data_IF_282113020315
#
_entry.id   IF_282113020315
#
_cell.length_a   1.000
_cell.length_b   1.000
_cell.length_c   1.000
_cell.angle_alpha   90.00
_cell.angle_beta   90.00
_cell.angle_gamma   90.00
#
_symmetry.space_group_name_H-M   'P 1'
#
loop_
_entity.id
_entity.type
_entity.pdbx_description
1 polymer ?
#
# COMPACT_ATOMS: atom_id res chain seq x y z
N UNK A 1 0.06 0.23 8.10
CA UNK A 1 -0.23 1.32 7.64
C UNK A 1 -0.31 2.44 9.45
N UNK A 2 -0.26 3.53 9.09
CA UNK A 2 -0.28 4.62 10.25
C UNK A 2 -1.08 5.58 9.81
N UNK A 3 -1.71 6.05 10.92
CA UNK A 3 -2.77 7.56 10.28
C UNK A 3 -2.17 8.84 10.25
N UNK A 4 -2.20 9.79 9.69
CA UNK A 4 -1.81 11.18 9.66
C UNK A 4 -0.77 11.43 11.07
N UNK A 5 -1.43 11.55 12.18
CA UNK A 5 -0.71 11.86 13.11
C UNK A 5 0.27 10.82 13.77
N UNK A 6 0.58 9.99 13.26
CA UNK A 6 1.81 8.95 13.25
C UNK A 6 2.02 8.72 12.11
N UNK A 7 2.40 9.55 10.80
CA UNK A 7 3.16 9.80 10.01
C UNK A 7 4.59 10.18 10.19
N UNK A 8 5.77 9.15 9.84
CA UNK A 8 7.04 9.85 10.70
C UNK A 8 7.41 10.85 9.35
N UNK A 9 6.65 10.92 8.21
CA UNK A 9 7.34 11.99 7.27
C UNK A 9 6.56 13.94 7.94
N UNK A 10 5.70 13.24 8.85
CA UNK A 10 4.53 14.92 9.20
C UNK A 10 4.17 14.95 8.06
N UNK A 11 3.67 14.61 7.14
CA UNK A 11 2.53 14.87 5.85
C UNK A 11 1.30 14.36 6.06
N UNK A 12 0.14 15.00 5.88
CA UNK A 12 -1.62 14.71 6.37
C UNK A 12 -1.98 13.63 5.51
N UNK A 13 -1.09 12.66 5.51
CA UNK A 13 -1.50 11.44 4.86
C UNK A 13 -1.52 9.98 5.85
N UNK A 14 -2.17 8.87 5.13
CA UNK A 14 -1.99 7.78 5.89
C UNK A 14 -0.66 7.05 5.55
N UNK A 15 0.27 6.94 6.41
CA UNK A 15 1.73 6.10 6.20
C UNK A 15 1.51 4.74 5.83
N UNK A 16 2.21 4.00 5.01
CA UNK A 16 2.61 2.44 5.11
C UNK A 16 4.38 2.64 5.18
N UNK A 17 4.59 2.10 6.35
CA UNK A 17 5.93 1.49 6.71
C UNK A 17 6.41 0.03 5.50
N UNK A 18 7.29 0.64 4.27
CA UNK A 18 7.38 -0.38 3.51
C UNK A 18 8.36 -1.65 4.01
N UNK A 19 9.11 -1.76 4.57
CA UNK A 19 9.53 -2.82 5.78
C UNK A 19 8.51 -3.27 6.53
N UNK A 20 7.48 -3.29 6.35
CA UNK A 20 6.59 -4.29 7.26
C UNK A 20 5.49 -4.64 6.28
N UNK A 21 5.38 -3.96 5.02
CA UNK A 21 4.39 -4.25 4.18
C UNK A 21 4.79 -5.37 3.50
N UNK A 22 3.91 -6.23 3.40
CA UNK A 22 3.84 -7.41 2.63
C UNK A 22 3.03 -7.72 1.65
N UNK A 23 2.71 -6.53 1.02
CA UNK A 23 1.43 -6.50 0.07
C UNK A 23 0.02 -7.51 -0.14
N UNK A 24 -0.41 -7.95 1.49
CA UNK A 24 -1.52 -9.13 2.01
C UNK A 24 -0.61 -10.80 1.53
N UNK A 25 0.68 -11.00 0.84
CA UNK A 25 0.82 -12.24 0.35
C UNK A 25 1.00 -13.02 1.26
N UNK A 26 0.14 -13.43 1.30
CA UNK A 26 0.11 -15.29 2.54
C UNK A 26 -1.06 -14.64 3.36
N UNK A 27 -2.15 -13.65 3.10
CA UNK A 27 -3.03 -12.97 4.02
C UNK A 27 -4.25 -12.72 3.55
N UNK A 28 -4.34 -12.17 2.43
CA UNK A 28 -5.75 -12.20 1.34
C UNK A 28 -5.28 -12.11 -0.39
N UNK A 29 -6.13 -11.72 -0.83
CA UNK A 29 -6.02 -12.08 -2.03
C UNK A 29 -5.55 -10.40 -2.65
N UNK A 30 -6.48 -9.51 -2.21
CA UNK A 30 -5.68 -8.61 -2.71
C UNK A 30 -5.01 -8.02 -1.38
N UNK A 31 -4.30 -6.36 -1.30
CA UNK A 31 -4.01 -5.57 -0.44
C UNK A 31 -5.46 -4.66 0.18
N UNK A 32 -5.90 -5.16 1.28
CA UNK A 32 -6.88 -4.88 2.34
C UNK A 32 -7.20 -3.59 2.84
N UNK A 33 -5.74 -2.75 2.59
CA UNK A 33 -5.92 -1.42 2.65
C UNK A 33 -6.38 -0.56 1.26
N UNK A 34 -6.01 -0.87 0.37
CA UNK A 34 -6.67 -0.54 -0.52
C UNK A 34 -8.44 -0.78 -1.20
N UNK A 35 -9.07 -2.17 -0.57
CA UNK A 35 -10.11 -2.30 -0.48
C UNK A 35 -10.80 -1.73 0.10
N UNK A 36 -10.04 -0.89 1.18
CA UNK A 36 -11.02 -0.58 2.53
C UNK A 36 -11.18 0.69 2.45
N UNK A 37 -10.21 1.22 1.24
CA UNK A 37 -9.80 2.89 1.26
C UNK A 37 -11.67 3.10 0.71
N UNK A 38 -12.53 4.21 1.48
CA UNK A 38 -13.33 5.05 0.78
C UNK A 38 -12.78 5.99 -0.67
N UNK A 39 -11.60 6.15 -0.71
CA UNK A 39 -11.44 6.91 -2.45
C UNK A 39 -10.63 5.79 -3.67
N UNK A 40 -11.36 6.02 -4.20
CA UNK A 40 -11.12 4.94 -5.35
C UNK A 40 -9.91 5.88 -6.19
N UNK A 41 -8.50 4.71 -6.39
CA UNK A 41 -7.62 4.71 -6.80
C UNK A 41 -6.59 5.81 -5.65
N UNK A 42 -6.72 6.05 -4.55
CA UNK A 42 -6.16 6.15 -3.94
C UNK A 42 -4.79 5.86 -3.52
N UNK A 43 -4.63 4.54 -3.70
CA UNK A 43 -3.58 3.71 -2.93
C UNK A 43 -3.09 3.40 -4.19
N UNK A 44 -1.95 3.74 -4.68
CA UNK A 44 -1.16 3.06 -5.87
C UNK A 44 -0.12 2.51 -5.20
N UNK A 45 0.70 1.50 -6.26
CA UNK A 45 1.99 1.06 -6.48
C UNK A 45 3.07 1.73 -6.58
N UNK A 46 4.20 1.70 -5.49
CA UNK A 46 5.45 2.19 -5.42
C UNK A 46 5.94 1.41 -6.53
N UNK A 47 7.88 1.31 -6.31
CA UNK A 47 8.25 0.84 -7.19
C UNK A 47 9.00 -0.53 -6.92
N UNK A 48 9.00 -1.56 -7.35
CA UNK A 48 9.66 -2.82 -7.06
C UNK A 48 10.71 -3.16 -6.20
N UNK A 49 10.89 -3.23 -5.14
CA UNK A 49 11.66 -3.91 -4.33
C UNK A 49 11.61 -2.46 -2.85
N UNK A 50 10.52 -2.54 -3.24
CA UNK A 50 10.37 -1.17 -1.72
C UNK A 50 9.59 -1.85 -0.71
N UNK A 51 8.75 -2.78 -1.12
CA UNK A 51 7.91 -3.61 0.53
C UNK A 51 8.77 -5.08 0.35
N UNK A 52 8.66 -5.54 1.70
CA UNK A 52 8.81 -6.69 2.30
C UNK A 52 9.00 -7.77 1.67
N UNK A 53 7.86 -7.77 1.16
CA UNK A 53 7.37 -9.16 0.33
C UNK A 53 6.31 -8.26 -0.34
N UNK A 54 7.06 -8.73 -1.68
CA UNK A 54 5.84 -8.46 -3.20
C UNK A 54 5.25 -9.62 -3.81
N UNK A 55 3.76 -8.75 -4.04
CA UNK A 55 3.11 -9.94 -4.96
C UNK A 55 3.41 -9.68 -6.85
N UNK A 56 3.51 -11.05 -7.15
CA UNK A 56 3.84 -11.45 -8.27
C UNK A 56 2.98 -10.70 -9.40
N UNK A 57 1.41 -10.31 -8.88
CA UNK A 57 0.66 -9.82 -10.00
C UNK A 57 0.48 -8.46 -9.69
N UNK A 58 1.11 -7.67 -9.12
CA UNK A 58 1.62 -6.52 -8.96
C UNK A 58 1.54 -5.35 -10.34
N UNK A 59 0.56 -4.21 -10.18
CA UNK A 59 0.84 -2.98 -11.42
C UNK A 59 2.07 -2.52 -11.36
N UNK A 60 2.06 -1.92 -12.32
CA UNK A 60 2.98 -0.60 -12.46
C UNK A 60 3.11 0.65 -11.44
N UNK A 61 4.15 1.06 -11.15
CA UNK A 61 4.52 2.31 -10.07
C UNK A 61 3.62 3.28 -10.37
N UNK A 62 2.97 3.80 -9.44
CA UNK A 62 1.94 4.91 -9.60
C UNK A 62 0.41 4.53 -9.76
N UNK A 63 0.16 3.16 -10.85
CA UNK A 63 -0.88 2.41 -10.94
C UNK A 63 -2.14 2.21 -9.55
N UNK A 64 -3.14 2.20 -9.76
CA UNK A 64 -4.28 1.53 -8.59
C UNK A 64 -3.74 0.08 -8.11
N UNK A 65 -3.32 0.22 -7.02
CA UNK A 65 -4.09 -1.44 -5.97
C UNK A 65 -5.06 -2.31 -6.61
N UNK A 66 -5.97 -1.87 -6.76
CA UNK A 66 -7.56 -2.36 -7.04
C UNK A 66 -7.73 -1.07 -7.95
N UNK A 67 -8.67 -1.71 -8.69
CA UNK A 67 -9.62 -1.26 -9.58
C UNK A 67 -10.57 -0.71 -9.07
#
# INVERSE_FOLDING_TARGET
IVDNDDNPTGEDIYYVYKDKCVECVGHNDAPACADACPTEGCIVWDEAGSSKIEKDDRGAAGEPVVE
#
